data_IF_018346575527
#
_entry.id   IF_018346575527
#
_cell.length_a   1.000
_cell.length_b   1.000
_cell.length_c   1.000
_cell.angle_alpha   90.00
_cell.angle_beta   90.00
_cell.angle_gamma   90.00
#
_symmetry.space_group_name_H-M   'P 1'
#
loop_
_entity.id
_entity.type
_entity.pdbx_description
1 polymer ?
#
# COMPACT_ATOMS: atom_id res chain seq x y z
N UNK A 1 -9.50 -13.04 -4.47
CA UNK A 1 -9.74 -12.52 -3.19
C UNK A 1 -8.30 -12.57 -3.40
N UNK A 2 -7.18 -13.07 -3.18
CA UNK A 2 -5.59 -12.63 -2.58
C UNK A 2 -4.83 -11.35 -3.49
N UNK A 3 -5.41 -11.55 -4.95
CA UNK A 3 -4.75 -10.85 -5.43
C UNK A 3 -4.26 -9.16 -5.00
N UNK A 4 -4.72 -8.73 -3.76
CA UNK A 4 -4.59 -7.70 -2.95
C UNK A 4 -4.14 -7.61 -1.74
N UNK A 5 -3.50 -8.73 -1.21
CA UNK A 5 -2.76 -9.07 -0.21
C UNK A 5 -1.04 -8.56 -0.39
N UNK A 6 -1.31 -7.19 -0.62
CA UNK A 6 0.26 -7.02 -1.07
C UNK A 6 0.92 -6.46 0.34
N UNK A 7 2.24 -6.33 0.79
CA UNK A 7 2.81 -5.52 1.47
C UNK A 7 2.26 -4.08 1.51
N UNK A 8 1.91 -3.43 0.48
CA UNK A 8 1.35 -2.27 0.79
C UNK A 8 -0.39 -1.47 1.17
N UNK A 9 -0.69 -2.77 0.57
CA UNK A 9 -2.05 -2.87 1.28
C UNK A 9 -2.05 -3.18 2.96
N UNK A 10 -1.48 -4.36 3.08
CA UNK A 10 -1.26 -3.91 4.74
C UNK A 10 -0.87 -2.93 5.50
N UNK A 11 0.10 -2.09 4.85
CA UNK A 11 0.74 -0.94 5.57
C UNK A 11 -0.28 0.05 5.40
N UNK A 12 -1.40 0.18 4.26
CA UNK A 12 -2.15 0.96 3.94
C UNK A 12 -3.43 1.07 5.41
N UNK A 13 -3.81 0.20 5.54
CA UNK A 13 -4.80 -0.56 6.68
C UNK A 13 -4.25 0.04 7.61
N UNK A 14 -2.87 -0.34 8.24
CA UNK A 14 -2.22 0.27 9.46
C UNK A 14 -2.12 1.49 9.59
N UNK A 15 -1.95 2.19 8.54
CA UNK A 15 -1.95 3.46 8.85
C UNK A 15 -2.95 4.65 8.66
N UNK A 16 -3.97 3.48 8.08
CA UNK A 16 -5.58 4.34 8.24
C UNK A 16 -6.39 3.98 9.94
N UNK A 17 -5.61 3.59 10.57
CA UNK A 17 -6.09 2.74 12.14
C UNK A 17 -5.67 3.48 12.85
N UNK A 18 -4.14 3.96 13.03
CA UNK A 18 -3.34 5.08 13.53
C UNK A 18 -3.88 6.50 13.28
N UNK A 19 -3.73 6.91 11.82
CA UNK A 19 -4.67 8.12 11.60
C UNK A 19 -6.38 8.16 12.00
N UNK A 20 -6.93 6.94 12.07
CA UNK A 20 -8.30 6.98 12.91
C UNK A 20 -8.42 7.19 14.45
N UNK A 21 -7.39 6.66 14.68
CA UNK A 21 -7.10 6.89 16.07
C UNK A 21 -6.64 8.22 16.71
N UNK A 22 -5.49 8.53 16.37
CA UNK A 22 -5.09 10.24 16.24
C UNK A 22 -6.23 11.15 15.64
N UNK A 23 -7.00 10.77 14.93
CA UNK A 23 -8.68 11.76 14.94
C UNK A 23 -9.62 11.57 16.35
N UNK A 24 -9.95 10.02 16.71
CA UNK A 24 -10.95 10.16 17.73
C UNK A 24 -10.25 10.53 19.09
N UNK A 25 -8.93 9.93 19.59
CA UNK A 25 -8.40 10.44 20.78
C UNK A 25 -7.93 11.47 20.57
N UNK A 26 -7.46 12.25 19.83
CA UNK A 26 -6.34 13.66 19.59
C UNK A 26 -4.75 13.10 19.22
N UNK A 27 -4.07 13.42 18.90
CA UNK A 27 -2.80 13.82 18.02
C UNK A 27 -1.81 13.36 18.94
N UNK A 28 -2.05 13.70 20.50
CA UNK A 28 -1.10 12.91 21.54
C UNK A 28 -1.20 11.45 21.49
N UNK A 29 -2.61 10.64 21.20
CA UNK A 29 -2.76 8.73 21.35
C UNK A 29 -1.28 8.39 20.02
N UNK A 30 -1.07 9.04 19.14
CA UNK A 30 0.01 8.97 18.32
C UNK A 30 1.27 9.61 18.50
N UNK A 31 1.38 10.52 19.25
CA UNK A 31 2.85 11.24 19.52
C UNK A 31 3.56 10.46 20.17
N UNK A 32 4.87 10.56 19.96
CA UNK A 32 5.75 9.82 20.25
C UNK A 32 6.38 10.68 21.72
N UNK A 33 6.88 10.05 22.56
CA UNK A 33 7.61 10.68 23.53
C UNK A 33 8.56 11.72 23.34
N UNK A 34 8.47 13.01 23.55
CA UNK A 34 9.17 14.46 23.39
C UNK A 34 8.73 14.91 22.11
N UNK A 35 7.89 14.13 20.80
CA UNK A 35 7.27 14.91 20.23
C UNK A 35 6.66 16.72 20.18
N UNK A 36 6.96 17.18 19.78
CA UNK A 36 5.99 18.66 20.20
C UNK A 36 4.11 18.01 19.60
N UNK A 37 3.54 18.71 20.48
CA UNK A 37 1.61 18.68 20.18
C UNK A 37 1.72 19.13 18.20
N UNK A 38 1.76 18.18 17.63
CA UNK A 38 1.18 18.59 16.47
C UNK A 38 -0.06 18.66 15.49
N UNK A 39 -1.52 19.07 15.64
CA UNK A 39 -2.60 18.85 15.48
C UNK A 39 -2.71 18.39 13.74
N UNK A 40 -1.75 18.17 12.85
CA UNK A 40 -1.69 17.95 11.61
C UNK A 40 -0.97 16.61 11.62
N UNK A 41 -0.93 15.99 12.59
CA UNK A 41 0.14 14.76 13.04
C UNK A 41 -1.24 13.50 12.42
N UNK A 42 -2.22 13.40 12.43
CA UNK A 42 -3.06 12.15 12.42
C UNK A 42 -3.59 12.38 11.10
N UNK A 43 -3.51 13.52 10.73
CA UNK A 43 -3.47 14.17 8.77
C UNK A 43 -2.41 13.56 7.80
N UNK A 44 -0.94 13.52 8.51
CA UNK A 44 0.26 13.55 7.34
C UNK A 44 -0.20 11.92 7.42
N UNK A 45 -0.66 11.31 8.69
CA UNK A 45 -1.09 9.23 8.66
C UNK A 45 -2.03 8.87 7.71
N UNK A 46 -2.91 10.12 7.18
CA UNK A 46 -3.99 9.82 6.75
C UNK A 46 -3.73 9.92 5.01
N UNK A 47 -2.35 11.02 4.70
CA UNK A 47 -1.86 11.30 4.16
C UNK A 47 -0.95 10.19 3.19
N UNK A 48 -0.28 9.69 3.93
CA UNK A 48 0.35 8.65 3.88
C UNK A 48 -0.26 7.09 3.60
N UNK A 49 -1.45 7.10 4.46
CA UNK A 49 -2.61 6.23 3.97
C UNK A 49 -3.10 6.19 2.26
N UNK A 50 -3.27 7.55 1.97
CA UNK A 50 -4.21 7.32 0.53
C UNK A 50 -2.83 7.02 -0.46
N UNK A 51 -1.20 7.65 -0.54
CA UNK A 51 0.11 7.17 -0.90
C UNK A 51 -0.21 5.91 -0.82
N UNK A 52 -0.17 4.92 0.19
CA UNK A 52 0.00 3.18 0.33
C UNK A 52 -1.19 2.99 -0.93
N UNK A 53 -2.45 3.52 -0.63
CA UNK A 53 -3.82 2.95 -1.07
C UNK A 53 -3.26 2.77 -3.19
N UNK A 54 -2.40 4.09 -3.43
CA UNK A 54 -2.51 4.20 -4.93
C UNK A 54 -1.17 3.33 -5.30
N UNK A 55 -0.26 3.26 -4.24
CA UNK A 55 0.98 2.17 -4.81
C UNK A 55 0.91 0.98 -4.60
N UNK A 56 -0.53 0.65 -3.66
CA UNK A 56 -0.95 -0.86 -3.79
C UNK A 56 -1.90 -1.06 -5.23
N UNK A 57 -2.42 -0.34 -5.67
CA UNK A 57 -3.61 -0.55 -6.59
C UNK A 57 -2.37 -0.88 -8.20
N UNK A 58 -1.44 0.81 -7.71
CA UNK A 58 -0.02 0.44 -9.02
C UNK A 58 0.49 -0.82 -9.41
N UNK A 59 0.44 -1.56 -7.91
CA UNK A 59 1.92 -2.81 -8.04
C UNK A 59 0.69 -3.75 -8.25
N UNK A 60 -0.44 -3.78 -8.18
CA UNK A 60 -1.39 -4.92 -8.78
C UNK A 60 -1.24 -4.83 -10.57
N UNK A 61 -1.68 -3.81 -11.10
CA UNK A 61 -1.49 -3.78 -12.09
C UNK A 61 -0.05 -4.32 -12.94
N UNK A 62 1.11 -3.65 -12.28
CA UNK A 62 2.33 -4.02 -12.88
C UNK A 62 2.42 -5.24 -13.16
N UNK A 63 2.31 -5.89 -11.99
CA UNK A 63 2.05 -7.46 -11.91
C UNK A 63 1.44 -8.19 -12.53
N UNK A 64 0.01 -8.04 -12.91
CA UNK A 64 -0.91 -8.49 -13.91
C UNK A 64 -0.37 -8.48 -15.31
N UNK A 65 0.63 -7.26 -15.65
CA UNK A 65 1.23 -6.97 -17.15
C UNK A 65 2.22 -8.17 -16.97
N UNK A 66 3.43 -8.30 -16.24
CA UNK A 66 4.74 -9.11 -16.08
C UNK A 66 4.40 -10.29 -16.32
N UNK A 67 2.82 -10.56 -15.39
CA UNK A 67 2.70 -12.47 -15.64
C UNK A 67 2.39 -12.96 -16.93
N UNK A 68 1.46 -11.88 -17.90
CA UNK A 68 1.18 -11.74 -19.05
C UNK A 68 2.26 -12.20 -20.10
N UNK A 69 3.58 -10.87 -19.84
CA UNK A 69 4.46 -10.87 -20.45
C UNK A 69 5.31 -12.32 -20.63
N UNK A 70 5.47 -13.05 -19.50
CA UNK A 70 6.05 -13.96 -18.83
C UNK A 70 5.27 -15.51 -19.36
N UNK A 71 4.04 -15.05 -19.30
CA UNK A 71 3.40 -16.15 -20.48
C UNK A 71 3.48 -16.41 -21.73
N UNK A 72 3.17 -15.19 -22.66
CA UNK A 72 3.60 -15.28 -23.81
C UNK A 72 4.72 -15.62 -24.31
N UNK A 73 6.01 -14.86 -23.40
CA UNK A 73 6.99 -15.39 -23.76
C UNK A 73 7.62 -17.07 -24.13
N UNK A 74 6.81 -17.16 -22.56
CA UNK A 74 6.87 -18.54 -22.58
C UNK A 74 6.28 -19.56 -23.51
N UNK A 75 5.16 -19.36 -24.50
CA UNK A 75 4.56 -19.80 -25.40
C UNK A 75 5.18 -19.67 -26.48
N UNK A 76 6.11 -18.29 -26.83
CA UNK A 76 7.02 -18.31 -28.15
C UNK A 76 8.00 -19.54 -28.08
N UNK A 77 8.52 -19.26 -26.65
CA UNK A 77 9.84 -20.38 -26.45
C UNK A 77 9.49 -21.77 -26.89
N UNK A 78 8.05 -22.56 -26.47
CA UNK A 78 7.97 -23.74 -27.02
C UNK A 78 7.41 -23.86 -28.50
N UNK A 79 6.71 -22.74 -28.60
CA UNK A 79 6.26 -23.26 -30.14
C UNK A 79 8.02 -22.88 -31.17
N UNK A 80 9.00 -22.09 -30.57
CA UNK A 80 10.34 -22.28 -31.81
C UNK A 80 10.80 -23.51 -31.27
N UNK A 81 10.26 -24.60 -30.28
CA UNK A 81 11.29 -25.54 -30.20
C UNK A 81 10.79 -26.70 -30.74
N UNK A 82 9.78 -26.99 -31.44
CA UNK A 82 8.20 -27.63 -32.43
C UNK A 82 8.80 -27.67 -33.48
#
# INVERSE_FOLDING_TARGET
MWKFLNSFTGLAVLLFIIGAVGLVYGADAIRDPGQPHDPLLPWLYFGATALMIVNAILSVRHYEQKMKEQEQSSKKKEEARK
#
